data_IF_451370161428
#
_entry.id   IF_451370161428
#
_cell.length_a   1.000
_cell.length_b   1.000
_cell.length_c   1.000
_cell.angle_alpha   90.00
_cell.angle_beta   90.00
_cell.angle_gamma   90.00
#
_symmetry.space_group_name_H-M   'P 1'
#
loop_
_entity.id
_entity.type
_entity.pdbx_description
1 polymer ?
#
# COMPACT_ATOMS: atom_id res chain seq x y z
N UNK A 1 -19.94 49.24 2.65
CA UNK A 1 -18.78 49.43 3.67
C UNK A 1 -18.16 48.14 4.27
N UNK A 2 -17.15 47.89 3.73
CA UNK A 2 -15.60 46.36 3.56
C UNK A 2 -15.13 46.24 5.54
N UNK A 3 -16.17 45.52 5.75
CA UNK A 3 -15.42 45.09 7.29
C UNK A 3 -14.98 43.89 7.41
N UNK A 4 -13.76 43.48 7.84
CA UNK A 4 -12.97 42.58 8.02
C UNK A 4 -12.81 42.32 9.37
N UNK A 5 -13.68 40.97 9.42
CA UNK A 5 -13.83 39.85 10.96
C UNK A 5 -13.02 38.63 10.76
N UNK A 6 -12.14 38.90 11.44
CA UNK A 6 -11.32 37.84 12.61
C UNK A 6 -11.58 36.70 13.57
N UNK A 7 -11.97 35.31 13.06
CA UNK A 7 -13.33 34.88 14.16
C UNK A 7 -11.68 34.16 14.74
N UNK A 8 -11.85 34.43 16.71
CA UNK A 8 -10.93 33.98 17.70
C UNK A 8 -9.55 32.53 17.36
N UNK A 9 -10.78 31.17 16.83
CA UNK A 9 -10.35 30.64 16.69
C UNK A 9 -9.28 29.83 15.90
N UNK A 10 -9.07 30.76 14.30
CA UNK A 10 -7.98 30.51 13.54
C UNK A 10 -7.53 31.67 13.75
N UNK A 11 -5.78 32.34 13.32
CA UNK A 11 -5.63 33.34 14.09
C UNK A 11 -5.29 33.84 12.22
N UNK A 12 -5.09 32.72 11.36
CA UNK A 12 -4.36 32.97 10.43
C UNK A 12 -5.14 33.09 8.91
N UNK A 13 -6.55 33.43 9.42
CA UNK A 13 -7.44 33.33 8.13
C UNK A 13 -8.48 35.05 8.51
N UNK A 14 -8.76 35.72 7.19
CA UNK A 14 -9.02 36.85 7.13
C UNK A 14 -10.00 36.73 6.07
N UNK A 15 -10.92 36.73 6.38
CA UNK A 15 -12.24 36.75 5.26
C UNK A 15 -12.83 38.33 5.08
N UNK A 16 -13.22 38.36 3.88
CA UNK A 16 -13.42 39.77 3.13
C UNK A 16 -14.79 39.59 3.34
N UNK A 17 -15.57 39.44 3.88
CA UNK A 17 -16.83 39.65 4.03
C UNK A 17 -17.97 40.45 3.75
N UNK A 18 -18.77 41.01 2.96
CA UNK A 18 -19.80 41.78 2.81
C UNK A 18 -20.65 41.20 4.00
N UNK A 19 -21.15 42.72 4.86
CA UNK A 19 -21.74 42.54 5.96
C UNK A 19 -23.23 43.33 5.23
N UNK A 20 -24.24 42.25 5.41
CA UNK A 20 -25.55 42.61 5.21
C UNK A 20 -26.20 42.24 5.85
N UNK A 21 -26.32 43.55 6.63
CA UNK A 21 -27.72 43.77 7.50
C UNK A 21 -29.17 44.40 7.22
N UNK A 22 -30.13 43.93 7.66
CA UNK A 22 -31.36 43.88 7.28
C UNK A 22 -32.30 44.60 8.70
N UNK A 23 -32.54 46.24 8.61
CA UNK A 23 -32.77 46.86 9.61
C UNK A 23 -34.05 46.66 9.18
N UNK A 24 -34.90 46.69 10.04
CA UNK A 24 -36.66 46.68 9.61
C UNK A 24 -36.57 47.86 11.05
N UNK A 25 -37.59 49.00 10.17
CA UNK A 25 -37.79 50.29 10.60
C UNK A 25 -39.15 50.72 10.87
N UNK A 26 -39.80 50.68 12.45
CA UNK A 26 -41.06 50.76 12.90
C UNK A 26 -41.38 52.73 13.06
N UNK A 27 -42.29 52.95 12.44
CA UNK A 27 -42.96 54.65 12.38
C UNK A 27 -43.06 54.57 13.91
N UNK A 28 -42.94 55.72 14.76
CA UNK A 28 -43.19 56.19 15.38
C UNK A 28 -44.46 57.63 15.65
N UNK A 29 -45.94 57.28 15.97
CA UNK A 29 -47.16 57.71 15.69
C UNK A 29 -46.72 59.18 16.68
N UNK A 30 -46.43 59.24 17.48
CA UNK A 30 -46.03 60.55 18.19
C UNK A 30 -44.88 61.67 17.70
N UNK A 31 -44.07 61.19 17.08
CA UNK A 31 -43.14 62.23 16.28
C UNK A 31 -42.61 61.95 14.78
N UNK A 32 -43.43 61.36 13.93
CA UNK A 32 -43.59 60.92 12.46
C UNK A 32 -42.44 60.47 12.22
N UNK A 33 -41.31 59.54 13.29
CA UNK A 33 -39.99 59.16 12.80
C UNK A 33 -39.70 57.61 12.65
N UNK A 34 -39.23 57.24 11.71
CA UNK A 34 -39.13 55.97 11.48
C UNK A 34 -37.90 55.25 12.74
N UNK A 35 -37.81 54.62 13.59
CA UNK A 35 -37.02 54.10 14.59
C UNK A 35 -36.41 52.77 13.85
N UNK A 36 -34.81 52.28 14.28
CA UNK A 36 -34.65 50.99 14.23
C UNK A 36 -35.49 50.12 15.23
N UNK A 37 -36.30 49.45 14.81
CA UNK A 37 -36.72 48.32 15.86
C UNK A 37 -36.33 47.28 15.70
N UNK A 38 -35.40 46.41 14.73
CA UNK A 38 -34.82 45.28 14.95
C UNK A 38 -33.95 45.29 13.56
N UNK A 39 -32.41 44.97 13.57
CA UNK A 39 -31.26 44.65 13.19
C UNK A 39 -31.04 43.53 13.00
N UNK A 40 -31.22 42.94 12.18
CA UNK A 40 -30.65 41.63 11.78
C UNK A 40 -29.09 41.27 11.18
N UNK A 41 -27.91 40.90 11.28
CA UNK A 41 -27.50 40.75 10.62
C UNK A 41 -27.08 39.16 10.12
N UNK A 42 -27.45 39.14 8.65
CA UNK A 42 -27.00 37.81 7.78
C UNK A 42 -25.70 37.58 7.65
N UNK A 43 -25.07 36.56 8.77
CA UNK A 43 -24.08 35.90 8.37
C UNK A 43 -23.56 34.68 7.09
N UNK A 44 -23.22 35.08 6.32
CA UNK A 44 -23.93 34.36 5.19
C UNK A 44 -22.86 32.48 5.54
N UNK A 45 -23.33 31.74 5.69
CA UNK A 45 -23.21 30.30 6.49
C UNK A 45 -22.21 29.39 4.86
N UNK A 46 -22.43 29.86 3.99
CA UNK A 46 -21.48 29.21 2.80
C UNK A 46 -19.86 29.55 3.09
N UNK A 47 -19.38 30.66 4.00
CA UNK A 47 -18.18 30.39 4.24
C UNK A 47 -17.67 29.35 5.55
N UNK A 48 -19.01 28.96 6.20
CA UNK A 48 -18.62 28.05 7.53
C UNK A 48 -18.51 26.79 6.63
N UNK A 49 -18.93 26.23 5.54
CA UNK A 49 -18.45 25.06 5.06
C UNK A 49 -16.94 25.07 4.67
N UNK A 50 -16.33 25.99 4.06
CA UNK A 50 -15.12 26.19 3.74
C UNK A 50 -14.32 25.99 5.01
N UNK A 51 -14.68 25.96 5.70
CA UNK A 51 -13.84 25.68 7.64
C UNK A 51 -13.91 24.64 7.85
N UNK A 52 -15.21 23.58 7.34
CA UNK A 52 -15.14 21.92 7.75
C UNK A 52 -14.74 21.27 6.61
N UNK A 53 -14.67 21.69 5.44
CA UNK A 53 -14.07 21.28 4.23
C UNK A 53 -12.55 21.57 4.04
N UNK A 54 -11.57 20.80 4.51
CA UNK A 54 -10.47 21.11 3.75
C UNK A 54 -10.61 21.18 2.14
N UNK A 55 -9.38 22.51 1.76
CA UNK A 55 -9.22 22.61 0.27
C UNK A 55 -8.52 21.31 -0.21
N UNK A 56 -9.41 21.09 -1.65
CA UNK A 56 -9.48 19.53 -1.73
C UNK A 56 -7.55 19.23 -1.88
N UNK A 57 -6.77 20.02 -2.04
CA UNK A 57 -5.30 19.54 -2.00
C UNK A 57 -5.02 18.39 -0.89
N UNK A 58 -5.24 19.53 0.13
CA UNK A 58 -5.21 18.56 1.72
C UNK A 58 -5.89 17.21 1.56
N UNK A 59 -7.12 16.98 1.15
CA UNK A 59 -7.34 15.54 0.92
C UNK A 59 -6.52 14.41 -0.16
N UNK A 60 -5.87 15.19 -0.89
CA UNK A 60 -5.35 14.48 -1.82
C UNK A 60 -3.79 13.84 -1.20
N UNK A 61 -3.06 15.27 -0.09
CA UNK A 61 -1.99 14.62 0.76
C UNK A 61 -2.13 13.66 1.59
N UNK A 62 -3.66 13.40 2.24
CA UNK A 62 -3.99 13.04 3.36
C UNK A 62 -4.03 11.41 2.59
N UNK A 63 -4.15 11.45 1.09
CA UNK A 63 -4.29 10.34 0.79
C UNK A 63 -3.34 9.51 0.56
N UNK A 64 -2.58 10.39 -0.31
CA UNK A 64 -0.95 9.09 -0.64
C UNK A 64 -0.43 9.47 0.41
N UNK A 65 -0.43 9.66 2.06
CA UNK A 65 0.20 9.59 2.74
C UNK A 65 -0.33 8.30 3.19
N UNK A 66 -1.78 7.94 3.44
CA UNK A 66 -2.44 6.91 3.84
C UNK A 66 -1.45 5.78 2.56
N UNK A 67 -2.11 5.88 1.66
CA UNK A 67 -1.46 4.78 1.23
C UNK A 67 0.10 4.43 1.03
N UNK A 68 0.99 5.78 1.32
CA UNK A 68 2.14 5.29 1.24
C UNK A 68 2.33 4.39 2.54
N UNK A 69 1.77 4.99 3.48
CA UNK A 69 1.40 4.09 5.52
C UNK A 69 1.33 2.56 5.17
N UNK A 70 -0.24 2.49 4.49
CA UNK A 70 -0.66 1.05 4.37
C UNK A 70 0.50 0.11 3.34
N UNK A 71 0.94 0.46 1.94
CA UNK A 71 1.80 0.21 1.50
C UNK A 71 3.26 -0.21 2.07
N UNK A 72 4.18 0.26 2.58
CA UNK A 72 4.85 0.55 3.96
C UNK A 72 4.42 -1.16 4.81
N UNK A 73 3.23 -0.86 5.48
CA UNK A 73 2.64 -2.17 6.16
C UNK A 73 2.61 -3.45 6.06
N UNK A 74 2.07 -3.17 4.50
CA UNK A 74 1.87 -4.38 3.52
C UNK A 74 2.84 -5.17 3.13
N UNK A 75 4.22 -4.13 2.62
CA UNK A 75 5.43 -4.67 2.66
C UNK A 75 6.05 -5.86 3.77
N UNK A 76 6.11 -4.32 4.82
CA UNK A 76 6.26 -5.24 6.33
C UNK A 76 5.77 -6.76 7.02
N UNK A 77 4.34 -6.75 6.45
CA UNK A 77 3.65 -7.59 6.87
C UNK A 77 3.68 -9.06 5.97
N UNK A 78 4.40 -9.09 4.78
CA UNK A 78 4.33 -9.97 3.75
C UNK A 78 5.99 -10.31 3.63
N UNK A 79 6.89 -9.34 4.45
CA UNK A 79 8.08 -9.75 4.83
C UNK A 79 8.32 -11.52 5.03
N UNK A 80 7.44 -12.23 6.06
CA UNK A 80 7.59 -13.24 6.24
C UNK A 80 7.52 -14.18 5.29
N UNK A 81 6.25 -13.99 4.35
CA UNK A 81 6.00 -14.59 3.67
C UNK A 81 7.01 -15.10 2.19
N UNK A 82 7.52 -13.59 2.37
CA UNK A 82 8.88 -13.51 1.13
C UNK A 82 10.09 -14.65 1.56
N UNK A 83 10.23 -14.62 2.96
CA UNK A 83 11.47 -14.94 3.73
C UNK A 83 10.74 -16.88 3.65
N UNK A 84 9.72 -17.07 4.21
CA UNK A 84 9.46 -18.83 3.83
C UNK A 84 9.39 -19.35 2.58
N UNK A 85 9.27 -18.53 1.06
CA UNK A 85 8.89 -18.66 -0.26
C UNK A 85 10.54 -19.31 -0.36
N UNK A 86 11.21 -18.56 -0.15
CA UNK A 86 12.83 -18.65 -0.24
C UNK A 86 13.18 -19.71 0.30
N UNK A 87 12.91 -20.19 1.54
CA UNK A 87 13.48 -21.57 2.11
C UNK A 87 12.95 -22.59 1.59
N UNK A 88 11.59 -22.25 1.36
CA UNK A 88 10.90 -23.60 0.34
C UNK A 88 11.51 -23.89 -0.88
N UNK A 89 11.84 -22.58 -1.31
CA UNK A 89 12.64 -22.95 -2.82
C UNK A 89 13.86 -23.69 -2.75
N UNK A 90 14.14 -22.95 -1.73
CA UNK A 90 15.96 -23.90 -1.19
C UNK A 90 15.90 -25.03 -1.17
N UNK A 91 14.93 -25.93 -0.36
CA UNK A 91 14.84 -27.00 -0.32
C UNK A 91 14.50 -28.15 -1.19
N UNK A 92 13.55 -27.18 -2.04
CA UNK A 92 13.31 -27.68 -3.27
C UNK A 92 14.24 -28.27 -4.88
N UNK A 93 14.89 -27.50 -4.48
CA UNK A 93 15.81 -27.45 -4.97
C UNK A 93 17.26 -28.01 -5.13
N UNK A 94 17.22 -28.11 -3.73
CA UNK A 94 18.59 -28.90 -2.92
C UNK A 94 17.87 -30.52 -3.22
N UNK A 95 17.12 -30.60 -2.86
CA UNK A 95 15.93 -32.04 -3.08
C UNK A 95 16.55 -32.51 -4.45
N UNK A 96 16.30 -31.90 -5.55
CA UNK A 96 16.14 -32.04 -6.97
C UNK A 96 17.50 -32.28 -7.40
N UNK A 97 18.37 -31.81 -6.50
CA UNK A 97 19.63 -32.05 -6.95
C UNK A 97 20.79 -33.68 -5.99
N UNK A 98 20.24 -33.40 -5.17
CA UNK A 98 20.22 -34.59 -4.32
C UNK A 98 19.82 -36.05 -5.21
N UNK A 99 18.90 -35.91 -5.24
CA UNK A 99 17.69 -36.97 -6.62
C UNK A 99 18.64 -37.23 -7.80
N UNK A 100 18.93 -36.36 -8.43
CA UNK A 100 19.72 -36.22 -9.53
C UNK A 100 21.48 -36.34 -9.76
N UNK A 101 21.89 -36.37 -8.54
CA UNK A 101 23.19 -37.15 -8.24
C UNK A 101 22.99 -38.36 -7.68
N UNK A 102 22.08 -39.24 -7.45
CA UNK A 102 22.03 -40.25 -6.67
C UNK A 102 21.47 -40.90 -8.28
N UNK A 103 20.97 -40.59 -8.49
CA UNK A 103 20.69 -41.15 -10.11
C UNK A 103 21.54 -41.47 -11.27
N UNK A 104 22.37 -40.10 -11.41
CA UNK A 104 23.61 -40.21 -11.92
C UNK A 104 24.67 -41.07 -11.60
N UNK A 105 24.29 -41.62 -10.49
CA UNK A 105 25.51 -42.52 -9.22
C UNK A 105 25.06 -43.79 -9.37
N UNK A 106 24.00 -44.02 -9.62
CA UNK A 106 23.51 -45.56 -9.26
C UNK A 106 23.66 -45.86 -10.90
N UNK A 107 23.67 -45.36 -11.92
CA UNK A 107 23.91 -45.67 -12.74
C UNK A 107 24.76 -45.77 -13.66
N UNK A 108 26.07 -44.90 -13.29
CA UNK A 108 27.62 -45.32 -13.60
C UNK A 108 27.94 -46.43 -12.89
N UNK A 109 27.60 -47.04 -11.50
CA UNK A 109 27.72 -48.02 -10.77
C UNK A 109 27.46 -49.06 -11.70
N UNK A 110 25.85 -49.32 -11.96
CA UNK A 110 25.20 -50.36 -13.27
C UNK A 110 26.21 -50.78 -14.34
N UNK A 111 26.64 -49.52 -14.51
CA UNK A 111 27.59 -49.25 -15.96
C UNK A 111 29.03 -50.10 -16.01
N UNK A 112 29.42 -49.96 -15.00
CA UNK A 112 30.69 -49.78 -14.12
C UNK A 112 30.64 -51.86 -14.08
N UNK A 113 29.25 -52.06 -13.18
CA UNK A 113 29.42 -53.39 -12.64
C UNK A 113 28.84 -54.92 -13.95
N UNK A 114 28.23 -53.76 -14.89
CA UNK A 114 28.11 -54.81 -16.18
C UNK A 114 29.33 -55.19 -16.92
N UNK A 115 30.26 -54.14 -17.23
CA UNK A 115 31.25 -54.01 -17.64
C UNK A 115 31.94 -55.36 -17.24
N UNK A 116 32.42 -54.78 -15.56
CA UNK A 116 33.12 -56.16 -15.05
C UNK A 116 32.68 -57.37 -15.21
N UNK A 117 31.36 -57.17 -15.55
CA UNK A 117 30.90 -58.69 -15.68
C UNK A 117 31.28 -59.68 -17.06
N UNK A 118 31.17 -58.73 -17.98
CA UNK A 118 31.43 -59.08 -19.36
C UNK A 118 33.28 -59.30 -19.37
N UNK A 119 33.62 -58.70 -19.07
CA UNK A 119 35.23 -59.30 -18.61
C UNK A 119 35.61 -60.59 -18.17
N UNK A 120 35.18 -60.64 -17.04
CA UNK A 120 35.08 -62.14 -16.53
C UNK A 120 34.54 -63.16 -17.16
N UNK A 121 33.24 -62.66 -18.06
CA UNK A 121 32.39 -64.13 -19.05
C UNK A 121 34.03 -64.30 -20.36
N UNK A 122 34.47 -63.40 -20.89
CA UNK A 122 35.12 -62.97 -21.62
C UNK A 122 36.66 -64.01 -21.20
N UNK A 123 36.51 -63.68 -19.73
CA UNK A 123 38.50 -64.67 -19.12
C UNK A 123 37.92 -65.91 -19.40
N UNK A 124 36.71 -66.36 -18.90
CA UNK A 124 36.14 -67.95 -18.34
C UNK A 124 36.20 -68.20 -19.66
N UNK A 125 35.24 -67.57 -21.42
CA UNK A 125 35.44 -68.44 -22.52
C UNK A 125 37.00 -68.44 -23.11
N UNK A 126 37.99 -67.57 -22.89
CA UNK A 126 39.34 -67.63 -23.30
C UNK A 126 40.03 -68.97 -22.43
N UNK A 127 39.78 -69.39 -20.94
CA UNK A 127 40.65 -70.43 -20.01
C UNK A 127 39.79 -71.94 -20.79
N UNK A 128 38.49 -71.73 -21.40
CA UNK A 128 37.77 -73.30 -21.34
C UNK A 128 37.82 -73.73 -23.68
N UNK A 129 38.52 -72.66 -24.01
CA UNK A 129 38.82 -73.08 -25.25
C UNK A 129 39.77 -74.00 -25.03
N UNK A 130 39.28 -75.41 -25.45
CA UNK A 130 40.37 -76.58 -25.14
C UNK A 130 41.52 -76.43 -26.00
N UNK A 131 42.41 -76.75 -26.25
CA UNK A 131 43.88 -76.56 -27.23
C UNK A 131 43.85 -77.54 -27.94
N UNK A 132 43.74 -77.25 -29.22
CA UNK A 132 43.26 -78.56 -30.27
C UNK A 132 44.86 -78.46 -31.11
#
# INVERSE_FOLDING_TARGET
MTQVFGIWVVPFHRARVNLTSVLTLRLNDDDGKYYIYQQNDLYQTDEFVKFVIPPSWILVWLWQFWSTFFCLLGAVALWPVSYAEQWIWEETKSRKNWEGRGDAGESRNGDLLDGVGLQDLERKALVNEPSR
#
